data_IF_246590912036
#
_entry.id   IF_246590912036
#
_cell.length_a   1.000
_cell.length_b   1.000
_cell.length_c   1.000
_cell.angle_alpha   90.00
_cell.angle_beta   90.00
_cell.angle_gamma   90.00
#
_symmetry.space_group_name_H-M   'P 1'
#
loop_
_entity.id
_entity.type
_entity.pdbx_description
1 polymer ?
#
# COMPACT_ATOMS: atom_id res chain seq x y z
N UNK A 1 17.81 22.22 4.79
CA UNK A 1 17.08 21.09 4.52
C UNK A 1 15.46 21.77 3.99
N UNK A 2 14.81 22.84 4.39
CA UNK A 2 13.60 23.14 4.09
C UNK A 2 13.56 23.20 2.31
N UNK A 3 14.66 24.38 1.55
CA UNK A 3 14.82 24.29 0.10
C UNK A 3 15.36 23.59 -0.64
N UNK A 4 15.37 22.05 0.11
CA UNK A 4 15.70 21.41 -1.05
C UNK A 4 14.58 20.01 -1.14
N UNK A 5 14.10 20.36 0.34
CA UNK A 5 12.09 20.00 0.00
C UNK A 5 11.23 20.56 -0.62
N UNK A 6 11.79 21.98 -0.94
CA UNK A 6 10.96 22.71 -1.29
C UNK A 6 11.13 22.51 -3.33
N UNK A 7 12.25 22.22 -3.59
CA UNK A 7 12.89 22.08 -4.99
C UNK A 7 12.50 20.62 -5.55
N UNK A 8 12.39 19.69 -4.70
CA UNK A 8 11.55 18.11 -4.67
C UNK A 8 10.56 18.07 -5.25
N UNK A 9 9.56 18.81 -4.70
CA UNK A 9 8.24 19.10 -4.32
C UNK A 9 7.74 19.93 -5.76
N UNK A 10 8.98 20.67 -6.09
CA UNK A 10 8.28 21.70 -7.34
C UNK A 10 8.34 20.60 -8.65
N UNK A 11 9.08 19.55 -8.79
CA UNK A 11 9.52 18.68 -9.23
C UNK A 11 8.53 17.46 -9.70
N UNK A 12 7.83 17.53 -9.30
CA UNK A 12 6.66 15.93 -9.04
C UNK A 12 5.31 15.93 -9.70
N UNK A 13 5.31 15.08 -11.02
CA UNK A 13 4.17 15.46 -11.69
C UNK A 13 2.63 14.48 -11.46
N UNK A 14 2.99 14.46 -10.20
CA UNK A 14 1.56 14.08 -9.70
C UNK A 14 1.06 14.79 -8.26
N UNK A 15 0.97 16.25 -8.33
CA UNK A 15 0.76 16.87 -7.41
C UNK A 15 -0.33 17.05 -5.99
N UNK A 16 -1.54 16.06 -6.83
CA UNK A 16 -2.84 16.51 -6.13
C UNK A 16 -2.48 15.48 -4.82
N UNK A 17 -2.10 13.80 -5.26
CA UNK A 17 -2.04 13.08 -4.25
C UNK A 17 -0.73 13.18 -2.99
N UNK A 18 -0.03 14.04 -3.43
CA UNK A 18 1.39 14.57 -2.67
C UNK A 18 0.34 15.64 -1.77
N UNK A 19 -0.75 16.43 -2.05
CA UNK A 19 -1.12 17.66 -1.12
C UNK A 19 -1.88 16.88 -0.53
N UNK A 20 -2.60 15.73 -0.44
CA UNK A 20 -3.80 15.29 0.34
C UNK A 20 -3.24 14.67 1.34
N UNK A 21 -1.97 14.39 0.73
CA UNK A 21 -1.11 13.05 1.99
C UNK A 21 -0.23 14.04 2.94
N UNK A 22 -0.11 15.34 2.64
CA UNK A 22 1.19 16.38 2.94
C UNK A 22 0.44 16.99 4.29
N UNK A 23 -1.32 17.22 3.69
CA UNK A 23 -2.20 17.39 4.96
C UNK A 23 -2.28 16.71 5.95
N UNK A 24 -2.76 15.38 5.61
CA UNK A 24 -2.43 14.24 6.74
C UNK A 24 -1.23 13.77 7.39
N UNK A 25 -0.45 14.18 7.06
CA UNK A 25 1.62 14.61 7.95
C UNK A 25 1.34 15.63 8.78
N UNK A 26 0.88 16.62 8.64
CA UNK A 26 1.12 18.02 9.29
C UNK A 26 -0.21 17.65 10.18
N UNK A 27 -1.52 16.98 9.92
CA UNK A 27 -2.53 17.39 11.34
C UNK A 27 -1.88 15.80 12.28
N UNK A 28 -1.30 14.81 11.60
CA UNK A 28 -0.55 13.77 12.83
C UNK A 28 0.76 14.64 13.45
N UNK A 29 1.70 15.20 12.93
CA UNK A 29 2.77 15.94 13.31
C UNK A 29 1.90 16.59 14.69
N UNK A 30 1.23 17.17 14.15
CA UNK A 30 1.13 18.42 15.58
C UNK A 30 -0.03 17.57 16.43
N UNK A 31 -0.85 16.62 16.23
CA UNK A 31 -1.22 15.63 17.44
C UNK A 31 -0.38 15.18 17.97
N UNK A 32 1.00 14.90 17.47
CA UNK A 32 2.14 14.07 18.22
C UNK A 32 2.46 14.89 18.98
N UNK A 33 2.51 16.43 19.01
CA UNK A 33 3.36 17.77 19.29
C UNK A 33 2.55 17.51 20.79
N UNK A 34 1.14 18.16 20.41
CA UNK A 34 -0.05 18.12 21.61
C UNK A 34 -0.05 16.89 22.45
N UNK A 35 0.15 15.73 22.11
CA UNK A 35 0.06 14.48 23.15
C UNK A 35 1.47 14.40 24.00
N UNK A 36 2.98 15.06 23.59
CA UNK A 36 4.22 15.13 24.38
C UNK A 36 3.80 16.09 25.39
N UNK A 37 3.56 17.38 24.77
CA UNK A 37 3.08 18.14 25.79
C UNK A 37 2.13 18.12 26.92
N UNK A 38 1.21 17.16 26.40
CA UNK A 38 0.25 16.70 28.13
C UNK A 38 0.02 15.49 28.90
N UNK A 39 1.21 14.56 28.17
CA UNK A 39 1.87 13.27 28.79
C UNK A 39 2.83 12.93 29.61
N UNK A 40 3.73 13.83 28.97
CA UNK A 40 4.74 13.78 29.75
C UNK A 40 5.59 14.29 30.48
N UNK A 41 4.64 14.33 31.97
CA UNK A 41 4.59 15.66 33.10
C UNK A 41 5.93 15.41 33.85
N UNK A 42 6.63 14.11 33.81
CA UNK A 42 7.92 13.71 34.63
C UNK A 42 8.90 14.76 34.32
N UNK A 43 9.34 15.22 33.14
CA UNK A 43 10.06 16.65 32.36
C UNK A 43 9.77 18.00 32.31
N UNK A 44 10.81 18.41 32.45
CA UNK A 44 10.92 20.11 32.38
C UNK A 44 9.76 20.60 30.70
N UNK A 45 9.09 21.63 31.48
CA UNK A 45 8.59 21.88 29.78
C UNK A 45 9.19 22.05 28.65
N UNK A 46 10.59 23.43 28.85
CA UNK A 46 10.82 23.14 27.52
C UNK A 46 11.93 21.70 27.16
N UNK A 47 11.87 20.30 28.02
CA UNK A 47 12.47 19.53 27.43
C UNK A 47 11.21 18.88 26.55
N UNK A 48 10.19 18.93 27.01
CA UNK A 48 8.89 18.13 26.55
C UNK A 48 8.52 18.76 25.35
N UNK A 49 8.79 20.27 24.89
CA UNK A 49 8.91 21.08 23.88
C UNK A 49 9.59 20.44 22.64
N UNK A 50 10.88 20.32 22.88
CA UNK A 50 12.36 20.08 22.15
C UNK A 50 12.00 18.19 21.79
N UNK A 51 11.48 17.30 22.59
CA UNK A 51 11.12 16.06 22.11
C UNK A 51 9.86 15.86 21.48
N UNK A 52 8.96 16.83 21.39
CA UNK A 52 7.43 16.59 20.72
C UNK A 52 8.28 17.52 19.37
N UNK A 53 9.41 18.56 19.02
CA UNK A 53 9.42 18.89 18.04
C UNK A 53 10.42 18.02 17.12
N UNK A 54 11.52 17.41 17.63
CA UNK A 54 12.62 16.12 17.53
C UNK A 54 11.46 14.68 16.68
N UNK A 55 10.43 14.62 17.51
CA UNK A 55 9.84 12.89 16.99
C UNK A 55 8.63 13.59 16.09
N UNK A 56 8.34 14.83 16.19
CA UNK A 56 7.35 15.18 14.85
C UNK A 56 8.25 15.48 13.19
N UNK A 57 9.49 15.74 13.69
CA UNK A 57 10.36 16.40 12.68
C UNK A 57 11.19 14.77 12.23
N UNK A 58 11.15 13.66 12.98
CA UNK A 58 11.89 12.67 12.91
C UNK A 58 10.66 11.72 11.79
N UNK A 59 8.85 12.07 12.38
CA UNK A 59 8.42 11.12 11.33
C UNK A 59 7.86 12.23 10.47
N UNK A 60 7.47 13.34 9.93
CA UNK A 60 7.93 13.86 8.45
C UNK A 60 8.86 13.64 7.93
N UNK A 61 10.08 13.75 8.48
CA UNK A 61 11.02 13.35 7.25
C UNK A 61 11.34 11.83 6.78
N UNK A 62 10.80 10.58 7.25
CA UNK A 62 10.64 9.00 7.38
C UNK A 62 9.43 9.18 6.09
N UNK A 63 8.22 9.99 6.55
CA UNK A 63 7.29 9.54 5.67
C UNK A 63 7.58 10.45 4.18
N UNK A 64 8.59 11.69 4.10
CA UNK A 64 8.75 12.28 3.05
C UNK A 64 9.51 11.62 2.25
N UNK A 65 10.58 10.98 2.97
CA UNK A 65 11.38 9.93 2.35
C UNK A 65 10.55 8.53 1.19
N UNK A 66 9.68 7.98 2.10
CA UNK A 66 8.94 7.05 1.35
C UNK A 66 8.15 7.47 0.17
N UNK A 67 7.53 9.06 0.37
CA UNK A 67 6.62 9.33 -0.77
C UNK A 67 7.51 9.85 -2.23
N UNK A 68 8.46 10.61 -1.67
CA UNK A 68 9.20 10.36 -2.89
C UNK A 68 9.95 9.03 -3.52
N UNK A 69 10.36 7.76 -2.78
CA UNK A 69 10.72 6.62 -2.88
C UNK A 69 9.06 5.89 -4.17
N UNK A 70 8.06 6.11 -3.47
CA UNK A 70 6.96 5.72 -4.22
C UNK A 70 6.70 6.16 -5.35
N UNK A 71 6.86 7.35 -5.43
CA UNK A 71 6.43 8.63 -6.62
C UNK A 71 7.41 7.99 -7.92
N UNK A 72 8.84 7.55 -7.48
CA UNK A 72 9.89 7.37 -8.73
C UNK A 72 9.64 5.63 -8.89
N UNK A 73 9.12 5.07 -8.23
CA UNK A 73 9.50 3.69 -8.13
C UNK A 73 7.93 3.09 -9.21
N UNK A 74 7.93 2.56 -10.08
CA UNK A 74 6.98 1.57 -10.50
C UNK A 74 6.56 0.28 -10.15
N UNK A 75 5.28 -0.29 -9.42
CA UNK A 75 5.37 -1.30 -8.65
C UNK A 75 5.97 -2.78 -9.86
N UNK A 76 6.00 -2.44 -11.01
CA UNK A 76 6.74 -3.66 -11.98
C UNK A 76 8.28 -3.50 -11.34
N UNK A 77 8.66 -2.45 -11.43
CA UNK A 77 10.52 -2.46 -10.95
C UNK A 77 10.72 -3.00 -9.35
N UNK A 78 9.24 -3.11 -8.45
CA UNK A 78 9.37 -3.72 -6.82
C UNK A 78 9.61 -4.84 -7.25
N UNK A 79 9.02 -5.81 -8.06
CA UNK A 79 8.59 -7.27 -8.40
C UNK A 79 9.51 -7.63 -9.06
N UNK A 80 10.26 -6.79 -9.77
CA UNK A 80 11.93 -7.21 -10.76
C UNK A 80 12.86 -7.57 -9.45
N UNK A 81 12.89 -6.13 -8.31
CA UNK A 81 14.54 -6.18 -7.53
C UNK A 81 14.05 -7.20 -6.45
N UNK A 82 12.87 -8.26 -6.59
CA UNK A 82 12.55 -9.37 -5.70
C UNK A 82 13.40 -10.47 -6.54
N UNK A 83 14.12 -10.59 -7.03
CA UNK A 83 15.14 -11.76 -7.40
C UNK A 83 16.56 -12.25 -6.49
N UNK A 84 16.64 -11.43 -5.59
CA UNK A 84 17.48 -11.89 -4.43
C UNK A 84 17.01 -13.10 -3.71
N UNK A 85 15.80 -13.83 -3.23
CA UNK A 85 15.25 -15.03 -3.09
C UNK A 85 15.73 -16.19 -4.05
N UNK A 86 16.15 -17.32 -3.20
CA UNK A 86 16.61 -18.93 -3.75
C UNK A 86 15.32 -18.68 -5.24
N UNK A 87 15.94 -19.52 -6.22
CA UNK A 87 15.12 -18.96 -7.49
C UNK A 87 14.20 -19.91 -7.35
N UNK A 88 13.38 -21.05 -6.47
CA UNK A 88 12.83 -21.94 -6.36
C UNK A 88 11.55 -20.60 -5.56
N UNK A 89 11.69 -19.87 -4.54
CA UNK A 89 11.04 -18.84 -3.76
C UNK A 89 10.70 -17.29 -4.53
N UNK A 90 12.28 -17.25 -5.88
CA UNK A 90 12.01 -15.74 -6.22
C UNK A 90 10.69 -15.97 -7.55
N UNK A 91 10.65 -17.35 -7.96
CA UNK A 91 10.39 -17.79 -9.28
C UNK A 91 8.21 -17.53 -8.58
N UNK A 92 8.01 -18.50 -6.84
CA UNK A 92 6.99 -18.40 -6.69
C UNK A 92 6.57 -16.86 -6.80
N UNK A 93 7.17 -16.12 -5.81
CA UNK A 93 6.99 -14.50 -5.90
C UNK A 93 6.79 -13.79 -6.68
N UNK A 94 7.31 -13.89 -7.78
CA UNK A 94 7.37 -12.89 -8.99
C UNK A 94 5.42 -13.33 -9.49
N UNK A 95 5.43 -14.75 -9.60
CA UNK A 95 4.26 -15.27 -9.81
C UNK A 95 2.97 -14.42 -9.52
N UNK A 96 3.37 -14.88 -7.92
CA UNK A 96 2.12 -14.16 -7.18
C UNK A 96 2.05 -12.78 -7.30
N UNK A 97 3.56 -12.20 -6.89
CA UNK A 97 3.11 -10.40 -6.92
C UNK A 97 2.35 -9.93 -8.78
N UNK A 98 2.61 -10.79 -9.74
CA UNK A 98 2.02 -10.81 -10.92
C UNK A 98 0.62 -10.88 -10.73
N UNK A 99 0.18 -11.74 -10.21
CA UNK A 99 -1.36 -11.97 -9.85
C UNK A 99 -2.44 -11.09 -9.31
N UNK A 100 -1.63 -10.16 -8.75
CA UNK A 100 -2.07 -8.74 -7.98
C UNK A 100 -3.04 -8.11 -8.65
N UNK A 101 -2.72 -7.72 -9.95
CA UNK A 101 -3.61 -6.35 -10.93
C UNK A 101 -4.24 -7.49 -10.97
N UNK A 102 -4.03 -8.78 -11.72
CA UNK A 102 -5.37 -9.53 -12.56
C UNK A 102 -6.39 -10.31 -11.72
N UNK A 103 -6.20 -10.08 -10.63
CA UNK A 103 -6.93 -10.56 -8.97
C UNK A 103 -7.92 -9.00 -9.15
N UNK A 104 -6.98 -8.03 -9.17
CA UNK A 104 -8.07 -6.78 -8.49
C UNK A 104 -9.16 -6.53 -9.67
N UNK A 105 -8.58 -6.74 -11.34
CA UNK A 105 -9.46 -6.37 -12.68
C UNK A 105 -10.60 -7.86 -12.57
N UNK A 106 -10.52 -9.03 -11.82
CA UNK A 106 -11.64 -10.05 -11.58
C UNK A 106 -12.09 -9.55 -10.87
N UNK A 107 -11.65 -9.05 -9.72
CA UNK A 107 -12.63 -8.49 -8.20
C UNK A 107 -13.51 -7.16 -9.06
N UNK A 108 -13.35 -6.41 -9.86
CA UNK A 108 -14.00 -5.57 -10.67
C UNK A 108 -14.97 -5.58 -11.77
N UNK A 109 -14.75 -6.72 -12.38
CA UNK A 109 -15.98 -7.28 -13.13
C UNK A 109 -16.77 -7.74 -12.03
N UNK A 110 -16.81 -8.63 -11.44
CA UNK A 110 -17.55 -9.49 -10.60
C UNK A 110 -18.28 -8.61 -9.68
N UNK A 111 -17.38 -7.25 -9.10
CA UNK A 111 -18.17 -6.27 -8.76
C UNK A 111 -19.33 -5.88 -9.21
N UNK A 112 -18.64 -5.44 -10.88
CA UNK A 112 -19.83 -5.03 -11.50
C UNK A 112 -20.96 -5.87 -11.89
N UNK A 113 -20.65 -7.58 -11.96
CA UNK A 113 -21.78 -8.10 -11.83
C UNK A 113 -22.80 -8.00 -11.17
N UNK A 114 -21.95 -8.39 -10.06
CA UNK A 114 -22.80 -8.46 -8.50
C UNK A 114 -23.46 -7.05 -8.73
N UNK A 115 -23.27 -6.21 -8.84
CA UNK A 115 -23.74 -4.62 -8.74
C UNK A 115 -25.68 -4.36 -9.45
N UNK A 116 -24.71 -5.22 -10.56
CA UNK A 116 -25.93 -5.24 -11.59
C UNK A 116 -27.45 -6.41 -11.12
N UNK A 117 -26.81 -6.94 -10.43
CA UNK A 117 -27.89 -8.59 -10.19
C UNK A 117 -28.65 -7.83 -9.02
N UNK A 118 -28.53 -6.48 -8.64
CA UNK A 118 -28.99 -5.45 -7.02
C UNK A 118 -28.56 -5.86 -6.56
N UNK A 119 -27.55 -6.34 -5.94
CA UNK A 119 -26.57 -6.54 -4.76
C UNK A 119 -26.10 -5.12 -4.44
N UNK A 120 -26.61 -4.81 -3.26
CA UNK A 120 -26.38 -3.00 -2.61
C UNK A 120 -25.29 -3.52 -1.37
N UNK A 121 -24.29 -3.56 -2.01
CA UNK A 121 -22.57 -3.32 -0.70
C UNK A 121 -22.94 -2.06 -0.25
N UNK A 122 -23.55 -1.02 -0.13
CA UNK A 122 -23.51 -0.01 0.26
C UNK A 122 -24.26 0.22 2.17
N UNK A 123 -25.16 -0.38 1.90
CA UNK A 123 -25.96 -0.19 3.19
C UNK A 123 -26.42 -1.42 4.12
N UNK A 124 -26.13 -2.99 3.59
CA UNK A 124 -26.53 -3.85 4.83
C UNK A 124 -25.08 -4.68 5.13
N UNK A 125 -25.11 -5.33 6.45
CA UNK A 125 -23.92 -5.57 6.79
C UNK A 125 -22.81 -6.35 5.64
N UNK A 126 -21.97 -5.50 6.22
CA UNK A 126 -20.62 -5.82 5.20
C UNK A 126 -19.56 -7.15 5.42
N UNK A 127 -19.95 -7.99 6.22
CA UNK A 127 -19.96 -9.42 6.56
C UNK A 127 -20.50 -10.22 5.39
N UNK A 128 -22.13 -10.13 5.42
CA UNK A 128 -22.71 -10.78 4.12
C UNK A 128 -22.76 -10.86 3.06
N UNK A 129 -22.47 -9.63 3.05
CA UNK A 129 -22.24 -8.87 1.46
C UNK A 129 -21.21 -9.32 0.36
N UNK A 130 -20.03 -9.75 1.19
CA UNK A 130 -18.44 -9.90 0.50
C UNK A 130 -18.70 -11.56 -0.08
N UNK A 131 -19.29 -12.08 0.51
CA UNK A 131 -19.74 -13.78 0.13
C UNK A 131 -19.78 -13.76 -1.29
N UNK A 132 -20.99 -13.53 -1.94
CA UNK A 132 -20.98 -13.74 -3.93
C UNK A 132 -19.88 -13.03 -4.20
N UNK A 133 -18.99 -12.19 -3.94
CA UNK A 133 -17.80 -11.77 -4.49
C UNK A 133 -16.89 -12.35 -4.47
N UNK A 134 -16.17 -13.46 -2.82
CA UNK A 134 -15.43 -13.60 -2.81
C UNK A 134 -15.50 -15.40 -3.68
N UNK A 135 -16.56 -16.14 -3.31
CA UNK A 135 -16.52 -17.38 -4.27
C UNK A 135 -16.18 -17.69 -5.94
N UNK A 136 -17.02 -16.18 -6.27
CA UNK A 136 -16.34 -16.69 -7.52
C UNK A 136 -15.11 -15.86 -7.95
N UNK A 137 -14.68 -15.30 -7.18
CA UNK A 137 -12.77 -14.87 -7.04
C UNK A 137 -12.27 -16.34 -7.02
N UNK A 138 -12.29 -16.69 -5.75
CA UNK A 138 -11.86 -17.66 -5.43
C UNK A 138 -11.82 -19.01 -6.86
N UNK A 139 -12.97 -18.96 -7.17
CA UNK A 139 -12.85 -20.18 -8.67
C UNK A 139 -12.28 -19.53 -9.41
N UNK A 140 -11.94 -18.43 -9.61
CA UNK A 140 -10.71 -18.25 -10.74
C UNK A 140 -9.87 -18.23 -10.41
N UNK A 141 -9.79 -17.49 -9.59
CA UNK A 141 -8.11 -18.09 -8.83
C UNK A 141 -7.36 -19.22 -8.90
N UNK A 142 -8.38 -20.19 -8.29
CA UNK A 142 -8.11 -21.95 -8.74
C UNK A 142 -7.82 -22.15 -9.70
N UNK A 143 -8.83 -22.19 -11.23
CA UNK A 143 -8.42 -22.55 -11.79
C UNK A 143 -7.45 -21.97 -13.09
N UNK A 144 -7.05 -20.67 -12.50
CA UNK A 144 -5.78 -20.20 -13.20
C UNK A 144 -4.28 -20.67 -12.47
N UNK A 145 -3.96 -20.71 -10.86
CA UNK A 145 -3.30 -21.88 -10.21
C UNK A 145 -3.20 -23.34 -11.19
N UNK A 146 -3.94 -23.73 -11.20
CA UNK A 146 -4.10 -25.01 -11.80
C UNK A 146 -3.33 -25.05 -13.21
N UNK A 147 -3.75 -24.05 -14.22
CA UNK A 147 -3.20 -23.63 -15.14
C UNK A 147 -1.82 -23.54 -15.38
N UNK A 148 -1.92 -22.39 -14.58
CA UNK A 148 -0.23 -21.98 -14.08
C UNK A 148 1.17 -23.92 -13.75
N UNK A 149 0.19 -24.55 -13.03
CA UNK A 149 1.22 -25.71 -12.53
C UNK A 149 1.21 -26.14 -13.55
N UNK A 150 0.14 -26.56 -14.22
CA UNK A 150 0.72 -27.14 -15.49
C UNK A 150 1.65 -26.61 -16.53
N UNK A 151 1.29 -25.06 -16.74
CA UNK A 151 2.31 -24.60 -17.69
C UNK A 151 3.67 -24.73 -16.78
N UNK A 152 3.73 -25.03 -15.50
CA UNK A 152 5.08 -24.75 -14.83
C UNK A 152 6.01 -26.35 -15.12
N UNK A 153 5.08 -27.05 -14.87
CA UNK A 153 5.54 -28.94 -15.10
C UNK A 153 5.61 -28.82 -16.75
N UNK A 154 5.22 -28.48 -17.70
CA UNK A 154 5.14 -28.65 -19.04
C UNK A 154 6.87 -28.08 -19.54
N UNK A 155 6.78 -27.30 -18.97
CA UNK A 155 8.40 -26.37 -18.60
C UNK A 155 9.90 -26.78 -18.47
N UNK A 156 9.37 -27.88 -17.65
CA UNK A 156 9.91 -28.53 -16.95
C UNK A 156 10.86 -28.18 -15.45
N UNK A 157 9.90 -27.20 -15.24
CA UNK A 157 10.39 -26.60 -13.73
C UNK A 157 9.56 -27.57 -12.89
N UNK A 158 10.68 -28.30 -12.02
CA UNK A 158 10.66 -28.96 -11.27
C UNK A 158 10.07 -28.33 -9.91
N UNK A 159 9.03 -28.14 -9.02
CA UNK A 159 8.48 -27.57 -7.89
C UNK A 159 9.04 -28.46 -6.80
#
# INVERSE_FOLDING_TARGET
MLLSAFLIVTLCKKREEFADRYHALIIMSLLIVMFQLIFNVDINIWQRLQNGIISALKISSLSLLVLIYTSVTSLSEIIHIFSFPPSKIGLVLTITLSLIPIIIQEYRKILIIQSTKGQNFKHINPLTNFMPILIPLMHRSINRAEHIAIVIESKGYLV
#
